data_IF_606333227033
#
_entry.id   IF_606333227033
#
_cell.length_a   1.000
_cell.length_b   1.000
_cell.length_c   1.000
_cell.angle_alpha   90.00
_cell.angle_beta   90.00
_cell.angle_gamma   90.00
#
_symmetry.space_group_name_H-M   'P 1'
#
loop_
_entity.id
_entity.type
_entity.pdbx_description
1 polymer ?
#
# COMPACT_ATOMS: atom_id res chain seq x y z
N UNK A 1 34.66 -62.90 -15.59
CA UNK A 1 34.64 -61.55 -15.67
C UNK A 1 33.15 -61.30 -14.65
N UNK A 2 33.39 -60.40 -13.54
CA UNK A 2 32.30 -60.31 -12.64
C UNK A 2 31.21 -58.89 -12.26
N UNK A 3 29.83 -59.52 -13.36
CA UNK A 3 28.75 -58.41 -13.44
C UNK A 3 28.94 -58.30 -11.86
N UNK A 4 28.69 -57.24 -11.34
CA UNK A 4 28.03 -56.72 -10.12
C UNK A 4 26.94 -56.16 -10.57
N UNK A 5 25.60 -57.00 -10.12
CA UNK A 5 24.42 -56.30 -9.62
C UNK A 5 24.00 -55.00 -8.31
N UNK A 6 23.76 -53.98 -9.23
CA UNK A 6 23.65 -52.90 -8.17
C UNK A 6 21.72 -52.90 -8.24
N UNK A 7 22.12 -53.48 -6.95
CA UNK A 7 19.86 -53.25 -6.53
C UNK A 7 19.68 -52.04 -6.01
N UNK A 8 18.95 -51.52 -6.91
CA UNK A 8 18.26 -49.91 -6.48
C UNK A 8 17.23 -50.42 -5.65
N UNK A 9 16.72 -49.69 -4.21
CA UNK A 9 16.41 -49.88 -3.31
C UNK A 9 15.42 -48.55 -3.33
N UNK A 10 13.77 -48.35 -3.96
CA UNK A 10 13.08 -47.68 -3.98
C UNK A 10 12.19 -47.70 -2.46
N UNK A 11 13.28 -46.14 -2.00
CA UNK A 11 11.98 -46.07 -0.71
C UNK A 11 11.42 -45.01 -1.06
N UNK A 12 9.86 -45.59 -1.02
CA UNK A 12 8.63 -44.97 -1.18
C UNK A 12 8.52 -44.41 0.10
N UNK A 13 9.26 -43.31 0.58
CA UNK A 13 8.84 -42.28 1.63
C UNK A 13 7.39 -41.07 1.40
N UNK A 14 6.49 -42.16 1.14
CA UNK A 14 4.81 -41.55 1.35
C UNK A 14 5.40 -39.86 2.99
N UNK A 15 5.77 -38.90 2.10
CA UNK A 15 5.27 -37.98 3.02
C UNK A 15 4.13 -37.22 2.52
N UNK A 16 3.31 -36.99 3.90
CA UNK A 16 2.24 -36.84 4.26
C UNK A 16 2.44 -35.05 4.39
N UNK A 17 1.92 -33.95 3.42
CA UNK A 17 2.00 -33.18 3.10
C UNK A 17 1.05 -32.37 4.42
N UNK A 18 1.33 -32.38 5.52
CA UNK A 18 0.70 -31.59 6.58
C UNK A 18 1.05 -30.38 5.99
N UNK A 19 -0.21 -29.96 5.04
CA UNK A 19 -0.26 -27.97 5.45
C UNK A 19 -0.05 -27.59 6.43
N UNK A 20 0.32 -26.67 6.71
CA UNK A 20 0.65 -25.87 8.05
C UNK A 20 -1.21 -25.05 8.16
N UNK A 21 -1.76 -24.88 9.52
CA UNK A 21 -2.98 -24.24 9.69
C UNK A 21 -2.27 -22.56 8.82
N UNK A 22 -3.51 -21.69 8.29
CA UNK A 22 -3.33 -20.79 7.84
C UNK A 22 -3.06 -19.65 8.92
N UNK A 23 -1.50 -19.22 9.16
CA UNK A 23 -1.54 -18.20 9.68
C UNK A 23 -1.32 -16.93 8.83
N UNK A 24 -1.79 -16.57 8.00
CA UNK A 24 -1.88 -15.52 7.08
C UNK A 24 -2.02 -14.17 7.70
N UNK A 25 -2.94 -14.22 8.42
CA UNK A 25 -3.40 -12.76 8.51
C UNK A 25 -2.31 -11.74 9.55
N UNK A 26 -1.33 -12.76 10.33
CA UNK A 26 -0.24 -12.14 11.22
C UNK A 26 1.11 -11.44 10.14
N UNK A 27 1.51 -12.27 9.36
CA UNK A 27 2.28 -12.29 8.14
C UNK A 27 2.26 -11.23 7.53
N UNK A 28 0.86 -10.88 6.81
CA UNK A 28 0.64 -9.67 6.35
C UNK A 28 0.60 -8.35 6.68
N UNK A 29 0.01 -8.32 8.40
CA UNK A 29 0.19 -7.39 8.76
C UNK A 29 1.69 -6.87 9.47
N UNK A 30 2.45 -7.71 9.72
CA UNK A 30 3.46 -7.66 9.70
C UNK A 30 4.53 -7.10 8.45
N UNK A 31 4.40 -7.66 7.39
CA UNK A 31 4.68 -7.16 6.43
C UNK A 31 4.74 -5.80 5.89
N UNK A 32 3.53 -5.41 5.80
CA UNK A 32 3.34 -3.93 5.78
C UNK A 32 3.33 -2.85 6.82
N UNK A 33 3.36 -3.19 7.81
CA UNK A 33 4.39 -2.43 8.78
C UNK A 33 5.73 -2.10 8.76
N UNK A 34 6.49 -3.31 8.27
CA UNK A 34 7.71 -2.88 7.38
C UNK A 34 7.84 -2.32 6.75
N UNK A 35 6.90 -2.55 5.53
CA UNK A 35 6.89 -1.49 4.31
C UNK A 35 6.76 -0.21 5.17
N UNK A 36 6.18 0.20 5.85
CA UNK A 36 5.59 1.49 6.35
C UNK A 36 6.72 2.10 6.92
N UNK A 37 7.57 1.28 7.99
CA UNK A 37 8.77 1.25 8.75
C UNK A 37 10.00 1.90 7.59
N UNK A 38 10.04 1.32 6.39
CA UNK A 38 10.96 1.56 5.44
C UNK A 38 10.73 2.85 4.43
N UNK A 39 9.75 3.20 4.56
CA UNK A 39 9.22 4.27 3.29
C UNK A 39 9.30 5.68 4.13
N UNK A 40 9.37 5.28 5.42
CA UNK A 40 9.47 6.35 6.44
C UNK A 40 10.99 6.70 6.79
N UNK A 41 11.51 5.09 6.66
CA UNK A 41 13.20 5.52 6.52
C UNK A 41 13.86 6.32 5.40
N UNK A 42 13.11 6.13 4.38
CA UNK A 42 13.75 6.92 3.05
C UNK A 42 13.33 8.32 2.87
N UNK A 43 12.21 8.57 3.71
CA UNK A 43 11.54 10.17 3.98
C UNK A 43 12.60 10.75 4.68
N UNK A 44 12.95 10.27 6.02
CA UNK A 44 13.96 10.41 7.11
C UNK A 44 15.35 11.50 6.57
N UNK A 45 15.57 10.23 5.09
CA UNK A 45 17.13 10.02 4.76
C UNK A 45 16.63 11.33 3.84
N UNK A 46 15.75 12.04 3.30
CA UNK A 46 15.64 12.70 2.03
C UNK A 46 15.37 12.27 1.20
N UNK A 47 15.44 10.73 0.82
CA UNK A 47 15.44 10.07 -0.25
C UNK A 47 13.73 9.90 -1.26
N UNK A 48 13.47 11.18 -1.29
CA UNK A 48 11.90 11.73 -1.73
C UNK A 48 11.62 10.79 -2.95
N UNK A 49 12.33 10.89 -3.86
CA UNK A 49 12.19 10.51 -4.82
C UNK A 49 12.00 8.70 -4.93
N UNK A 50 12.77 8.24 -4.14
CA UNK A 50 12.96 6.23 -4.05
C UNK A 50 11.98 6.06 -3.04
N UNK A 51 11.49 6.95 -1.97
CA UNK A 51 10.43 6.91 -1.46
C UNK A 51 8.75 6.91 -2.00
N UNK A 52 8.75 7.50 -2.96
CA UNK A 52 7.45 7.75 -3.91
C UNK A 52 7.19 6.78 -4.59
N UNK A 53 8.91 6.16 -5.23
CA UNK A 53 8.48 5.09 -6.48
C UNK A 53 8.51 3.91 -5.56
N UNK A 54 8.95 3.36 -4.53
CA UNK A 54 8.61 2.32 -3.97
C UNK A 54 7.23 2.19 -3.14
N UNK A 55 7.04 3.27 -2.93
CA UNK A 55 5.08 3.72 -2.25
C UNK A 55 4.53 3.22 -3.38
N UNK A 56 5.06 3.62 -4.71
CA UNK A 56 3.83 3.37 -5.94
C UNK A 56 3.96 2.26 -6.01
N UNK A 57 4.96 1.33 -5.91
CA UNK A 57 4.95 -0.18 -6.36
C UNK A 57 3.96 -0.63 -5.14
N UNK A 58 4.51 -0.35 -4.19
CA UNK A 58 3.68 -1.24 -2.91
C UNK A 58 1.72 -0.92 -2.64
N UNK A 59 1.07 0.20 -3.16
CA UNK A 59 -0.23 0.51 -2.95
C UNK A 59 -0.62 -0.29 -4.25
N UNK A 60 0.39 -0.24 -5.45
CA UNK A 60 -0.40 -1.42 -6.07
C UNK A 60 -0.65 -2.44 -6.30
N UNK A 61 0.61 -3.11 -5.25
CA UNK A 61 0.18 -4.58 -4.98
C UNK A 61 -0.42 -4.96 -4.37
N UNK A 62 -0.98 -3.63 -3.61
CA UNK A 62 -2.48 -3.56 -1.90
C UNK A 62 -3.55 -3.56 -3.28
N UNK A 63 -3.54 -3.24 -4.03
CA UNK A 63 -4.74 -2.51 -4.79
C UNK A 63 -4.99 -3.92 -5.46
N UNK A 64 -4.71 -4.28 -6.13
CA UNK A 64 -4.34 -6.10 -7.13
C UNK A 64 -4.70 -6.69 -6.14
N UNK A 65 -4.36 -7.01 -4.85
CA UNK A 65 -5.14 -7.80 -3.89
C UNK A 65 -6.31 -7.18 -3.53
N UNK A 66 -6.74 -6.22 -3.06
CA UNK A 66 -8.26 -5.55 -2.74
C UNK A 66 -8.94 -5.53 -3.89
N UNK A 67 -9.06 -5.94 -5.00
CA UNK A 67 -9.67 -6.61 -5.69
C UNK A 67 -10.18 -7.57 -6.10
N UNK A 68 -9.84 -8.47 -5.47
CA UNK A 68 -9.72 -9.88 -5.61
C UNK A 68 -9.81 -10.30 -3.61
N UNK A 69 -10.11 -9.95 -2.82
CA UNK A 69 -10.11 -10.06 -1.79
C UNK A 69 -11.57 -9.36 -1.15
N UNK A 70 -12.17 -10.14 0.29
CA UNK A 70 -12.71 -9.03 1.36
C UNK A 70 -11.60 -8.03 1.61
N UNK A 71 -12.22 -6.68 1.85
CA UNK A 71 -11.31 -6.21 2.58
C UNK A 71 -10.92 -6.16 4.06
N UNK A 72 -9.72 -6.67 4.42
CA UNK A 72 -9.57 -6.80 6.16
C UNK A 72 -8.91 -5.12 6.74
N UNK A 73 -9.68 -5.51 8.15
CA UNK A 73 -8.89 -4.33 8.81
C UNK A 73 -7.78 -3.63 8.61
N UNK A 74 -6.63 -4.78 8.58
CA UNK A 74 -5.63 -4.42 8.67
C UNK A 74 -5.00 -3.74 7.01
N UNK A 75 -5.23 -3.90 6.07
CA UNK A 75 -5.64 -3.65 4.55
C UNK A 75 -5.97 -2.35 4.66
N UNK A 76 -7.48 -1.61 5.22
CA UNK A 76 -7.86 -0.23 5.10
C UNK A 76 -6.53 0.27 5.65
N UNK A 77 -6.29 -0.31 7.04
CA UNK A 77 -5.22 0.76 7.81
C UNK A 77 -3.96 1.03 7.18
N UNK A 78 -3.64 0.04 6.36
CA UNK A 78 -2.33 0.07 5.55
C UNK A 78 -2.69 0.84 4.48
N UNK A 79 -3.58 0.77 3.52
CA UNK A 79 -3.84 2.03 3.10
C UNK A 79 -4.46 3.27 3.26
N UNK A 80 -4.83 3.58 4.38
CA UNK A 80 -4.86 4.78 4.70
C UNK A 80 -3.22 5.63 4.57
N UNK A 81 -2.55 4.88 5.52
CA UNK A 81 -0.90 4.77 5.59
C UNK A 81 -0.94 5.59 4.45
N UNK A 82 -1.00 4.81 3.79
CA UNK A 82 0.17 4.92 2.83
C UNK A 82 -0.09 6.10 1.74
N UNK A 83 -1.74 6.77 1.60
CA UNK A 83 -2.36 7.86 0.93
C UNK A 83 -1.35 9.09 2.00
N UNK A 84 -1.55 9.00 2.77
CA UNK A 84 -0.77 9.82 4.45
C UNK A 84 0.55 10.19 3.98
N UNK A 85 1.53 8.70 3.61
CA UNK A 85 2.86 8.62 3.25
C UNK A 85 2.98 9.32 2.15
N UNK A 86 1.79 9.48 0.67
CA UNK A 86 2.33 10.09 -0.68
C UNK A 86 1.91 11.41 -0.19
N UNK A 87 1.15 11.83 0.54
CA UNK A 87 0.87 13.40 0.96
C UNK A 87 2.08 13.89 1.76
N UNK A 88 2.75 13.53 2.45
CA UNK A 88 3.99 14.18 2.87
C UNK A 88 5.34 13.91 2.29
N UNK A 89 5.25 12.75 1.13
CA UNK A 89 6.66 12.48 0.34
C UNK A 89 6.43 13.77 -0.84
N UNK A 90 5.35 14.61 -1.37
CA UNK A 90 4.85 15.30 -1.75
C UNK A 90 5.38 17.12 -1.45
N UNK A 91 4.70 16.28 -0.42
CA UNK A 91 5.12 17.88 0.38
C UNK A 91 6.35 18.07 0.78
N UNK A 92 6.97 17.43 1.34
CA UNK A 92 8.53 17.13 1.48
C UNK A 92 9.51 17.57 0.21
N UNK A 93 8.83 17.13 -0.68
CA UNK A 93 9.80 17.20 -1.75
C UNK A 93 9.61 18.19 -2.46
N UNK A 94 8.38 19.00 -2.15
CA UNK A 94 7.55 20.36 -3.26
C UNK A 94 7.40 19.78 -4.39
N UNK A 95 6.94 18.22 -4.28
CA UNK A 95 6.46 18.09 -5.80
C UNK A 95 5.07 18.20 -5.60
N UNK A 96 4.27 19.72 -5.66
CA UNK A 96 2.73 19.39 -5.42
C UNK A 96 1.77 18.87 -6.24
N UNK A 97 2.38 19.39 -7.57
CA UNK A 97 1.42 19.00 -9.07
C UNK A 97 1.78 17.91 -9.09
N UNK A 98 2.52 17.11 -9.56
CA UNK A 98 2.33 15.46 -9.68
C UNK A 98 1.98 14.93 -8.67
N UNK A 99 2.16 15.55 -7.30
CA UNK A 99 1.60 15.04 -5.72
C UNK A 99 0.20 14.72 -6.15
N UNK A 100 -1.25 16.07 -6.13
CA UNK A 100 -1.97 15.90 -6.78
C UNK A 100 -2.30 15.03 -7.97
N UNK A 101 -1.73 15.39 -9.24
CA UNK A 101 -2.19 14.39 -10.22
C UNK A 101 -2.33 12.81 -10.19
N UNK A 102 -1.14 12.20 -8.85
CA UNK A 102 -1.21 10.96 -8.37
C UNK A 102 -2.14 10.71 -7.62
N UNK A 103 -2.41 11.60 -6.54
CA UNK A 103 -3.70 10.88 -5.51
C UNK A 103 -5.05 11.29 -6.19
N UNK A 104 -5.39 12.19 -7.68
CA UNK A 104 -6.43 11.89 -8.10
C UNK A 104 -6.41 10.55 -8.99
N UNK A 105 -5.22 10.30 -9.58
CA UNK A 105 -5.50 8.64 -9.78
C UNK A 105 -5.96 8.11 -9.11
N UNK A 106 -5.19 7.94 -7.66
CA UNK A 106 -5.61 6.98 -6.38
C UNK A 106 -7.03 7.09 -6.35
N UNK A 107 -7.94 8.31 -6.22
CA UNK A 107 -9.27 8.67 -6.19
C UNK A 107 -10.06 7.32 -7.19
N UNK A 108 -9.43 6.97 -8.81
CA UNK A 108 -10.20 6.45 -9.40
C UNK A 108 -10.16 5.12 -9.24
N UNK A 109 -9.34 4.99 -8.16
CA UNK A 109 -9.60 3.03 -7.34
C UNK A 109 -10.70 2.61 -6.07
N UNK A 110 -11.35 2.05 -6.36
CA UNK A 110 -12.70 2.09 -5.92
C UNK A 110 -12.73 1.32 -4.53
N UNK A 111 -11.54 0.80 -4.49
CA UNK A 111 -11.48 0.08 -2.66
C UNK A 111 -10.62 1.47 -2.24
N UNK A 112 -9.99 2.14 -2.37
CA UNK A 112 -10.01 3.51 -1.82
C UNK A 112 -10.88 4.69 -1.91
N UNK A 113 -11.62 5.07 -2.62
CA UNK A 113 -12.76 5.63 -2.60
C UNK A 113 -13.70 5.16 -1.61
N UNK A 114 -13.67 3.66 -1.41
CA UNK A 114 -14.67 3.34 -0.36
C UNK A 114 -13.94 3.31 0.71
N UNK A 115 -13.01 2.97 1.09
CA UNK A 115 -11.91 2.60 2.45
C UNK A 115 -11.01 4.15 3.07
N UNK A 116 -10.56 5.05 2.21
CA UNK A 116 -9.97 6.02 1.99
C UNK A 116 -10.16 7.55 1.57
N UNK A 117 -11.39 7.63 1.52
CA UNK A 117 -12.41 8.91 0.98
C UNK A 117 -11.94 10.12 1.43
N UNK A 118 -11.90 10.15 3.22
CA UNK A 118 -11.35 11.11 3.86
C UNK A 118 -9.79 11.42 3.68
N UNK A 119 -8.67 10.69 3.42
CA UNK A 119 -7.43 10.26 3.90
C UNK A 119 -7.05 11.24 2.18
N UNK A 120 -7.77 11.06 1.32
CA UNK A 120 -7.94 11.49 -0.22
C UNK A 120 -7.88 12.45 -0.01
N UNK A 121 -9.15 13.37 -0.05
CA UNK A 121 -9.54 14.36 -0.03
C UNK A 121 -8.96 15.47 0.89
N UNK A 122 -8.49 14.78 2.36
CA UNK A 122 -7.95 15.78 3.23
C UNK A 122 -5.89 15.90 2.32
N UNK A 123 -5.76 14.82 2.25
CA UNK A 123 -4.15 14.76 0.92
C UNK A 123 -4.42 15.64 -0.08
N UNK A 124 -5.83 15.67 -0.72
CA UNK A 124 -5.13 16.24 -2.24
C UNK A 124 -5.97 17.81 -1.83
N UNK A 125 -6.45 18.09 -0.79
CA UNK A 125 -7.06 19.27 -0.52
C UNK A 125 -5.56 20.38 0.01
N UNK A 126 -4.44 19.62 0.54
CA UNK A 126 -3.15 20.21 1.51
C UNK A 126 -2.57 20.62 0.62
N UNK A 127 -2.29 19.54 -0.41
CA UNK A 127 -1.33 20.14 -1.89
C UNK A 127 -1.89 20.96 -2.54
N UNK A 128 -2.95 21.33 -2.88
CA UNK A 128 -4.04 22.13 -3.36
C UNK A 128 -3.38 23.89 -3.49
N UNK A 129 -3.88 23.62 -1.65
CA UNK A 129 -2.93 24.80 -0.64
C UNK A 129 -1.91 25.04 -1.27
N UNK A 130 -0.79 24.39 -0.64
CA UNK A 130 0.41 24.56 -1.16
C UNK A 130 0.83 25.00 -2.35
N UNK A 131 0.04 24.86 -3.62
CA UNK A 131 0.15 25.26 -4.85
C UNK A 131 -0.40 26.77 -4.90
N UNK A 132 -0.97 27.09 -3.97
CA UNK A 132 -2.12 27.99 -3.92
C UNK A 132 -3.06 28.42 -5.33
N UNK A 133 -3.45 27.00 -5.17
CA UNK A 133 -5.02 26.67 -5.71
C UNK A 133 -6.12 26.48 -4.44
N UNK A 134 -6.51 27.82 -3.98
CA UNK A 134 -7.12 27.92 -2.68
C UNK A 134 -8.96 27.53 -3.15
N UNK A 135 -9.11 27.84 -4.34
CA UNK A 135 -10.57 27.24 -4.62
C UNK A 135 -10.78 26.02 -5.01
N UNK A 136 -9.61 24.78 -5.36
CA UNK A 136 -10.03 23.88 -5.47
C UNK A 136 -9.77 23.38 -4.20
N UNK A 137 -9.01 23.64 -3.09
CA UNK A 137 -8.45 23.22 -2.00
C UNK A 137 -9.45 23.60 -1.06
N UNK A 138 -10.56 24.53 -0.76
CA UNK A 138 -11.75 24.90 -0.33
C UNK A 138 -13.42 24.34 -0.65
N UNK A 139 -13.09 23.64 -2.35
CA UNK A 139 -14.16 22.78 -2.44
C UNK A 139 -14.17 21.21 -2.05
N UNK A 140 -12.73 20.62 -1.98
CA UNK A 140 -12.17 19.42 -1.61
C UNK A 140 -12.01 19.22 -0.41
N UNK A 141 -12.10 20.79 0.98
CA UNK A 141 -12.14 20.36 2.22
C UNK A 141 -13.97 20.41 2.61
N UNK A 142 -14.46 21.47 1.40
CA UNK A 142 -16.12 20.97 1.93
C UNK A 142 -16.61 19.86 1.41
N UNK A 143 -16.12 19.07 0.90
CA UNK A 143 -16.59 18.01 0.17
C UNK A 143 -15.94 16.69 1.72
N UNK A 144 -14.67 16.62 2.31
CA UNK A 144 -14.88 16.32 3.16
C UNK A 144 -15.48 16.49 4.37
N UNK A 145 -16.03 17.63 4.92
CA UNK A 145 -16.73 18.05 5.70
C UNK A 145 -18.12 17.56 5.79
N UNK A 146 -18.63 16.98 4.26
CA UNK A 146 -19.51 16.72 4.34
C UNK A 146 -19.91 15.10 4.19
N UNK A 147 -18.56 14.42 4.38
CA UNK A 147 -18.57 12.62 4.80
C UNK A 147 -18.70 12.31 6.31
N UNK A 148 -19.98 11.50 6.34
CA UNK A 148 -20.35 11.03 7.66
C UNK A 148 -18.79 10.78 8.85
N UNK A 149 -18.86 10.85 9.80
CA UNK A 149 -18.02 10.95 10.68
C UNK A 149 -17.71 8.81 10.71
N UNK A 150 -16.43 8.00 10.74
CA UNK A 150 -16.21 6.75 11.02
C UNK A 150 -16.76 6.61 12.36
#
# INVERSE_FOLDING_TARGET
MKIKTFMLLLMLSAGACTVPPHSSGNQDTQQWQQTIQQLNTLLKERKHQAAIDEGKQKISELLAVADHTEPKDTMVKYARQMVNFFYFSYLGSKQFRPGIEYLDSLNDAPFLQQHCKHELLSARAGLHQMCGDNEAAIRLADEYFQLPEY
#
